data_IF_139120347238
#
_entry.id   IF_139120347238
#
_cell.length_a   1.000
_cell.length_b   1.000
_cell.length_c   1.000
_cell.angle_alpha   90.00
_cell.angle_beta   90.00
_cell.angle_gamma   90.00
#
_symmetry.space_group_name_H-M   'P 1'
#
loop_
_entity.id
_entity.type
_entity.pdbx_description
1 polymer ?
#
# COMPACT_ATOMS: atom_id res chain seq x y z
N UNK A 1 -23.90 -15.37 17.53
CA UNK A 1 -22.79 -16.08 18.15
C UNK A 1 -22.72 -16.33 16.14
N UNK A 2 -21.70 -15.15 15.71
CA UNK A 2 -21.36 -15.95 14.22
C UNK A 2 -20.51 -16.97 13.89
N UNK A 3 -20.64 -18.16 13.01
CA UNK A 3 -20.14 -19.48 12.99
C UNK A 3 -18.79 -19.42 12.43
N UNK A 4 -17.77 -19.70 13.47
CA UNK A 4 -16.35 -19.51 13.39
C UNK A 4 -15.92 -20.67 11.91
N UNK A 5 -15.95 -19.81 10.94
CA UNK A 5 -15.27 -20.96 9.55
C UNK A 5 -14.00 -21.38 9.67
N UNK A 6 -13.83 -22.84 10.17
CA UNK A 6 -12.57 -23.30 10.65
C UNK A 6 -12.13 -24.10 9.49
N UNK A 7 -12.57 -23.66 8.11
CA UNK A 7 -11.85 -24.06 6.98
C UNK A 7 -10.44 -23.44 6.75
N UNK A 8 -9.65 -23.85 7.75
CA UNK A 8 -7.87 -22.92 7.00
C UNK A 8 -8.02 -23.37 5.76
N UNK A 9 -8.07 -22.27 4.78
CA UNK A 9 -7.75 -22.43 3.61
C UNK A 9 -6.50 -21.79 3.39
N UNK A 10 -5.09 -22.73 2.88
CA UNK A 10 -3.86 -22.85 3.09
C UNK A 10 -3.80 -21.71 2.15
N UNK A 11 -2.92 -20.83 2.01
CA UNK A 11 -2.53 -19.80 1.23
C UNK A 11 -2.38 -20.35 -0.37
N UNK A 12 -2.95 -19.63 -1.13
CA UNK A 12 -3.51 -19.98 -2.24
C UNK A 12 -2.29 -19.26 -3.15
N UNK A 13 -1.60 -19.78 -4.39
CA UNK A 13 -0.86 -19.63 -5.42
C UNK A 13 -0.96 -18.09 -5.44
N UNK A 14 -0.44 -17.34 -5.71
CA UNK A 14 -0.39 -15.77 -6.38
C UNK A 14 -0.84 -14.43 -4.79
N UNK A 15 -1.04 -15.46 -3.65
CA UNK A 15 -0.90 -14.11 -2.29
C UNK A 15 -0.04 -13.03 -2.63
N UNK A 16 -0.14 -11.84 -2.84
CA UNK A 16 0.53 -10.69 -3.02
C UNK A 16 0.79 -10.20 -2.10
N UNK A 17 2.42 -10.22 -1.47
CA UNK A 17 2.52 -9.76 -0.34
C UNK A 17 2.10 -8.49 0.33
N UNK A 18 2.06 -7.39 -0.88
CA UNK A 18 1.94 -6.12 -0.87
C UNK A 18 0.24 -5.99 -1.54
N UNK A 19 -0.95 -6.62 -0.83
CA UNK A 19 -2.14 -5.92 -1.39
C UNK A 19 -2.55 -5.65 -0.09
N UNK A 20 -3.15 -4.46 -0.56
CA UNK A 20 -4.27 -3.71 0.21
C UNK A 20 -5.33 -4.39 0.55
N UNK A 21 -5.72 -5.42 -0.73
CA UNK A 21 -7.14 -6.70 -0.09
C UNK A 21 -7.11 -7.64 0.92
N UNK A 22 -5.98 -7.73 1.52
CA UNK A 22 -5.87 -7.66 2.65
C UNK A 22 -6.55 -7.76 3.76
N UNK A 23 -6.99 -5.92 3.49
CA UNK A 23 -7.68 -5.51 4.83
C UNK A 23 -8.78 -5.64 4.10
N UNK A 24 -9.40 -5.99 3.32
CA UNK A 24 -10.74 -6.24 2.75
C UNK A 24 -12.25 -6.28 3.81
N UNK A 25 -12.19 -7.29 4.84
CA UNK A 25 -12.85 -7.30 6.27
C UNK A 25 -12.96 -6.24 6.74
N UNK A 26 -11.99 -5.01 6.99
CA UNK A 26 -12.22 -4.05 7.81
C UNK A 26 -12.99 -3.16 6.92
N UNK A 27 -12.48 -3.37 5.34
CA UNK A 27 -13.07 -2.09 4.60
C UNK A 27 -15.24 -2.82 4.19
N UNK A 28 -14.91 -3.88 3.93
CA UNK A 28 -16.49 -4.40 4.57
C UNK A 28 -17.23 -3.96 5.71
N UNK A 29 -16.90 -3.73 6.79
CA UNK A 29 -16.95 -3.42 8.18
C UNK A 29 -17.40 -1.78 8.19
N UNK A 30 -16.45 -1.29 7.79
CA UNK A 30 -16.51 0.37 7.82
C UNK A 30 -17.41 0.93 6.22
N UNK A 31 -17.01 -0.01 5.79
CA UNK A 31 -18.66 0.35 4.50
C UNK A 31 -19.95 -0.29 5.24
N UNK A 32 -20.26 -0.91 6.08
CA UNK A 32 -22.35 -1.31 6.85
C UNK A 32 -22.25 -0.04 7.43
N UNK A 33 -20.75 0.25 8.25
CA UNK A 33 -21.48 1.04 9.01
C UNK A 33 -21.26 2.53 8.80
N UNK A 34 -20.55 3.15 7.64
CA UNK A 34 -20.70 4.59 6.69
C UNK A 34 -21.97 4.08 6.33
N UNK A 35 -22.28 3.01 5.15
CA UNK A 35 -23.12 3.56 4.03
C UNK A 35 -22.87 4.17 3.24
N UNK A 36 -21.97 4.48 2.75
CA UNK A 36 -21.22 5.28 1.48
C UNK A 36 -22.33 5.75 0.32
N UNK A 37 -22.45 6.83 0.31
CA UNK A 37 -22.90 6.99 -1.08
C UNK A 37 -21.91 7.03 -2.35
N UNK A 38 -20.97 7.04 -2.14
CA UNK A 38 -19.73 6.90 -3.12
C UNK A 38 -18.23 6.41 -1.83
N UNK A 39 -17.64 5.27 -3.02
CA UNK A 39 -16.42 4.94 -2.15
C UNK A 39 -15.43 5.50 -3.23
N UNK A 40 -14.27 6.03 -2.90
CA UNK A 40 -13.67 6.49 -3.60
C UNK A 40 -12.15 5.33 -3.62
N UNK A 41 -11.29 5.16 -4.38
CA UNK A 41 -9.78 4.32 -4.26
C UNK A 41 -9.03 5.05 -4.98
N UNK A 42 -7.63 5.24 -4.42
CA UNK A 42 -6.93 6.01 -4.73
C UNK A 42 -5.45 4.98 -5.15
N UNK A 43 -4.81 4.79 -6.17
CA UNK A 43 -4.17 3.74 -6.57
C UNK A 43 -4.54 2.53 -6.85
N UNK A 44 -4.63 2.06 -8.13
CA UNK A 44 -5.98 0.99 -8.73
C UNK A 44 -5.06 -0.35 -8.68
N UNK A 45 -3.49 -0.13 -9.30
CA UNK A 45 -2.42 -1.04 -9.54
C UNK A 45 -3.56 -2.32 -10.88
N UNK A 46 -3.28 -3.43 -10.16
CA UNK A 46 -4.47 -4.04 -10.67
C UNK A 46 -5.14 -4.80 -10.77
N UNK A 47 -5.89 -4.37 -10.14
CA UNK A 47 -7.60 -3.73 -9.94
C UNK A 47 -7.83 -5.35 -8.76
N UNK A 48 -7.15 -5.53 -7.97
CA UNK A 48 -7.88 -6.26 -7.36
C UNK A 48 -8.68 -5.97 -5.96
N UNK A 49 -8.19 -5.13 -5.18
CA UNK A 49 -9.32 -4.17 -4.47
C UNK A 49 -9.98 -3.26 -5.07
N UNK A 50 -10.02 -2.63 -6.21
CA UNK A 50 -11.08 -2.33 -7.09
C UNK A 50 -12.10 -3.02 -7.16
N UNK A 51 -11.97 -4.73 -7.61
CA UNK A 51 -13.40 -5.69 -7.94
C UNK A 51 -14.03 -5.53 -7.06
N UNK A 52 -13.51 -5.47 -5.51
CA UNK A 52 -14.18 -6.24 -4.24
C UNK A 52 -14.89 -4.61 -3.96
N UNK A 53 -14.18 -3.70 -4.10
CA UNK A 53 -15.17 -1.96 -3.70
C UNK A 53 -16.18 -1.98 -4.63
N UNK A 54 -15.91 -2.36 -6.28
CA UNK A 54 -16.91 -1.44 -7.06
C UNK A 54 -18.54 -2.74 -6.46
N UNK A 55 -18.31 -3.72 -6.81
CA UNK A 55 -19.05 -4.87 -5.63
C UNK A 55 -19.62 -4.14 -4.66
N UNK A 56 -19.14 -3.78 -3.54
CA UNK A 56 -19.88 -2.92 -2.70
C UNK A 56 -20.42 -1.57 -2.87
N UNK A 57 -20.42 -1.30 -3.68
CA UNK A 57 -20.84 0.55 -4.21
C UNK A 57 -21.88 -0.44 -5.14
N UNK A 58 -21.98 -1.09 -5.39
CA UNK A 58 -23.31 -2.18 -6.56
C UNK A 58 -24.09 -2.78 -5.04
N UNK A 59 -23.95 -3.10 -4.41
CA UNK A 59 -24.51 -3.63 -3.79
C UNK A 59 -25.90 -2.48 -3.01
N UNK A 60 -25.20 -1.37 -2.28
CA UNK A 60 -25.86 -0.36 -2.23
C UNK A 60 -27.00 0.57 -3.20
N UNK A 61 -26.14 0.41 -4.20
CA UNK A 61 -26.54 1.53 -5.21
C UNK A 61 -25.89 2.42 -5.38
N UNK A 62 -25.06 2.68 -4.43
CA UNK A 62 -23.93 3.40 -4.19
C UNK A 62 -23.05 3.92 -6.01
N UNK A 63 -21.63 4.33 -5.61
CA UNK A 63 -21.21 4.85 -6.88
C UNK A 63 -19.64 4.51 -6.42
N UNK A 64 -19.05 4.30 -7.30
CA UNK A 64 -17.53 4.07 -7.04
C UNK A 64 -16.72 4.92 -7.84
N UNK A 65 -15.54 5.52 -7.15
CA UNK A 65 -14.48 6.57 -7.99
C UNK A 65 -13.38 5.83 -7.84
N UNK A 66 -12.60 5.44 -8.93
CA UNK A 66 -11.02 4.65 -8.52
C UNK A 66 -10.54 5.87 -9.70
N UNK A 67 -8.89 5.87 -8.99
CA UNK A 67 -8.38 7.22 -9.40
C UNK A 67 -6.94 6.83 -9.15
N UNK A 68 -6.18 6.42 -10.90
CA UNK A 68 -4.81 6.53 -10.91
C UNK A 68 -4.58 7.08 -12.17
N UNK A 69 -3.27 7.28 -11.89
CA UNK A 69 -2.47 8.56 -13.20
C UNK A 69 -1.73 7.02 -14.10
N UNK A 70 -1.52 5.74 -13.37
CA UNK A 70 -1.39 4.74 -14.57
C UNK A 70 -2.39 3.91 -14.83
N UNK A 71 -3.31 4.11 -14.40
CA UNK A 71 -4.72 3.25 -14.72
C UNK A 71 -4.64 2.25 -16.28
N UNK A 72 -4.63 0.99 -15.70
CA UNK A 72 -4.19 -0.25 -16.75
C UNK A 72 -5.56 -0.48 -17.57
N UNK A 73 -5.30 -0.62 -18.82
CA UNK A 73 -5.55 -0.60 -20.05
C UNK A 73 -6.65 -2.03 -19.66
N UNK A 74 -6.45 -3.01 -18.93
CA UNK A 74 -7.43 -4.07 -18.78
C UNK A 74 -8.27 -3.91 -17.94
N UNK A 75 -8.08 -2.83 -16.50
CA UNK A 75 -8.89 -2.63 -16.06
C UNK A 75 -9.93 -1.38 -16.12
N UNK A 76 -9.46 -0.60 -17.17
CA UNK A 76 -10.07 0.44 -17.94
C UNK A 76 -11.32 -0.10 -18.54
N UNK A 77 -10.86 -1.49 -19.96
CA UNK A 77 -11.85 -1.88 -20.40
C UNK A 77 -12.86 -3.00 -19.63
N UNK A 78 -12.43 -3.42 -18.41
CA UNK A 78 -13.22 -4.16 -17.46
C UNK A 78 -14.47 -3.54 -16.95
N UNK A 79 -14.02 -2.40 -16.50
CA UNK A 79 -15.31 -1.29 -15.94
C UNK A 79 -15.83 -0.26 -16.58
N UNK A 80 -15.69 -0.52 -18.28
CA UNK A 80 -16.13 0.28 -19.66
C UNK A 80 -17.37 0.52 -19.28
N UNK A 81 -18.61 -0.78 -19.02
CA UNK A 81 -20.10 -0.84 -19.30
C UNK A 81 -20.48 -0.68 -17.88
N UNK A 82 -19.47 -0.27 -16.35
CA UNK A 82 -20.13 -0.42 -15.15
C UNK A 82 -20.96 0.67 -15.09
N UNK A 83 -22.29 1.07 -14.71
CA UNK A 83 -22.74 2.94 -15.14
C UNK A 83 -22.44 3.47 -13.63
N UNK A 84 -22.00 2.79 -12.51
CA UNK A 84 -22.19 3.08 -11.14
C UNK A 84 -20.20 3.38 -11.07
N UNK A 85 -19.49 3.05 -12.11
CA UNK A 85 -18.04 3.43 -11.76
C UNK A 85 -17.90 4.35 -12.62
N UNK A 86 -16.55 5.27 -11.98
CA UNK A 86 -16.22 6.22 -12.79
C UNK A 86 -14.66 6.19 -12.63
N UNK A 87 -13.60 6.01 -13.33
CA UNK A 87 -12.48 5.43 -13.34
C UNK A 87 -11.30 7.26 -13.98
N UNK A 88 -10.80 7.68 -13.30
CA UNK A 88 -9.50 9.50 -13.55
C UNK A 88 -8.69 8.87 -13.99
N UNK A 89 -8.15 8.73 -14.90
CA UNK A 89 -6.56 8.40 -15.34
C UNK A 89 -5.94 9.67 -15.12
N UNK A 90 -6.00 10.08 -13.90
CA UNK A 90 -5.21 11.77 -13.31
C UNK A 90 -4.61 11.53 -11.76
N UNK A 91 -3.83 12.68 -11.74
CA UNK A 91 -3.49 12.53 -10.12
C UNK A 91 -4.35 12.60 -9.18
N UNK A 92 -4.38 12.19 -7.92
CA UNK A 92 -5.38 12.05 -7.05
C UNK A 92 -5.72 13.85 -6.74
N UNK A 93 -4.45 14.64 -6.52
CA UNK A 93 -4.42 15.45 -6.05
C UNK A 93 -5.61 16.75 -6.99
N UNK A 94 -5.72 16.58 -8.39
CA UNK A 94 -6.04 17.20 -9.31
C UNK A 94 -8.12 16.48 -9.26
N UNK A 95 -8.33 15.40 -8.66
CA UNK A 95 -9.39 14.78 -9.27
C UNK A 95 -9.63 15.11 -7.74
N UNK A 96 -9.34 15.13 -6.53
CA UNK A 96 -10.30 15.58 -5.18
C UNK A 96 -10.79 16.54 -5.17
N UNK A 97 -9.58 17.73 -5.80
CA UNK A 97 -10.45 19.05 -5.49
C UNK A 97 -11.64 19.38 -6.57
N UNK A 98 -12.26 18.57 -7.27
CA UNK A 98 -13.33 18.36 -7.69
C UNK A 98 -14.80 17.65 -7.78
N UNK A 99 -14.27 16.39 -6.91
CA UNK A 99 -15.28 15.83 -6.10
C UNK A 99 -15.98 15.98 -5.61
N UNK A 100 -17.09 15.11 -4.52
CA UNK A 100 -17.98 15.69 -3.91
C UNK A 100 -17.44 14.84 -2.64
N UNK A 101 -17.25 14.63 -1.24
CA UNK A 101 -16.49 14.20 -0.30
C UNK A 101 -17.44 12.62 0.03
N UNK A 102 -16.20 11.27 -0.43
CA UNK A 102 -16.62 10.04 -0.43
C UNK A 102 -17.41 10.21 1.02
N UNK A 103 -17.88 8.99 1.01
CA UNK A 103 -17.98 8.50 2.81
C UNK A 103 -17.09 7.54 3.33
N UNK A 104 -16.72 7.06 1.99
CA UNK A 104 -15.07 5.73 2.13
C UNK A 104 -14.20 6.44 1.66
N UNK A 105 -12.79 6.16 1.89
CA UNK A 105 -11.52 6.53 0.70
C UNK A 105 -10.76 5.58 1.37
N UNK A 106 -10.11 4.87 0.34
CA UNK A 106 -9.14 4.11 0.71
C UNK A 106 -8.00 4.30 -0.54
N UNK A 107 -7.11 4.71 0.17
CA UNK A 107 -5.62 5.37 -0.19
C UNK A 107 -4.53 4.30 -0.02
N UNK A 108 -3.97 4.27 -1.49
CA UNK A 108 -2.77 3.33 -1.79
C UNK A 108 -2.09 3.33 -3.34
N UNK A 109 -2.14 4.77 -3.40
CA UNK A 109 -1.53 5.65 -4.64
C UNK A 109 0.32 5.71 -4.21
N UNK A 110 0.86 6.94 -4.31
CA UNK A 110 2.10 7.49 -4.29
C UNK A 110 2.80 7.31 -2.61
N UNK A 111 3.66 6.70 -2.47
CA UNK A 111 3.79 6.53 -0.72
C UNK A 111 4.64 7.56 -0.36
N UNK A 112 4.44 8.58 -0.56
CA UNK A 112 5.57 9.83 0.41
C UNK A 112 4.74 11.04 0.68
N UNK A 113 5.26 11.82 1.61
CA UNK A 113 4.43 12.47 2.50
C UNK A 113 4.24 13.72 1.67
N UNK A 114 4.82 14.13 0.63
CA UNK A 114 3.95 15.83 -0.14
C UNK A 114 1.99 14.59 -0.77
N UNK A 115 2.60 13.76 -1.14
CA UNK A 115 1.31 13.75 -2.31
C UNK A 115 0.20 13.52 -0.68
N UNK A 116 0.65 12.30 0.30
CA UNK A 116 -0.49 11.95 1.35
C UNK A 116 -0.94 13.06 2.02
N UNK A 117 -0.19 13.93 2.66
CA UNK A 117 -0.89 14.90 3.21
C UNK A 117 -1.51 15.66 2.58
N UNK A 118 -0.97 16.03 0.92
CA UNK A 118 -1.81 17.01 -0.05
C UNK A 118 -3.63 16.12 0.31
N UNK A 119 -3.64 15.24 -0.31
CA UNK A 119 -4.59 13.51 -0.05
C UNK A 119 -5.70 13.93 0.54
N UNK A 120 -4.72 13.90 1.83
CA UNK A 120 -5.47 14.22 3.35
C UNK A 120 -6.39 15.65 3.61
N UNK A 121 -5.83 16.49 3.16
CA UNK A 121 -6.03 17.85 3.33
C UNK A 121 -7.11 18.20 2.31
N UNK A 122 -7.43 17.67 1.15
CA UNK A 122 -8.41 17.61 0.22
C UNK A 122 -9.25 17.26 0.67
N UNK A 123 -9.37 16.00 1.31
CA UNK A 123 -10.31 15.12 1.18
C UNK A 123 -10.72 15.67 3.23
N UNK A 124 -9.83 16.14 3.96
CA UNK A 124 -11.34 16.68 4.99
C UNK A 124 -12.00 18.16 4.63
N UNK A 125 -11.35 18.92 4.28
CA UNK A 125 -11.84 20.62 3.23
C UNK A 125 -13.09 19.58 2.88
N UNK A 126 -13.39 18.50 2.21
CA UNK A 126 -14.19 18.07 1.50
C UNK A 126 -15.42 17.47 2.50
N UNK A 127 -14.99 16.91 3.43
CA UNK A 127 -15.45 16.39 4.25
C UNK A 127 -16.16 17.53 5.48
N UNK A 128 -15.68 18.28 5.59
CA UNK A 128 -16.35 20.22 6.64
C UNK A 128 -17.40 20.37 5.92
N UNK A 129 -17.62 20.18 4.44
CA UNK A 129 -19.40 19.91 3.89
C UNK A 129 -19.64 19.08 4.14
N UNK A 130 -19.77 18.26 4.26
CA UNK A 130 -20.62 16.76 4.84
C UNK A 130 -21.09 17.16 6.57
N UNK A 131 -22.32 17.32 6.40
CA UNK A 131 -23.19 17.48 7.53
C UNK A 131 -23.34 16.22 8.23
N UNK A 132 -22.34 15.13 7.97
CA UNK A 132 -22.68 13.78 8.74
C UNK A 132 -21.48 13.31 9.27
N UNK A 133 -21.34 12.98 10.28
CA UNK A 133 -20.14 12.04 11.06
C UNK A 133 -20.22 10.65 10.67
N UNK A 134 -20.68 10.20 9.10
CA UNK A 134 -20.59 9.02 8.51
C UNK A 134 -19.38 9.21 7.38
N UNK A 135 -18.46 8.88 7.85
CA UNK A 135 -17.22 8.82 6.80
C UNK A 135 -15.78 8.53 7.35
N UNK A 136 -15.11 7.33 6.69
CA UNK A 136 -13.87 6.99 7.26
C UNK A 136 -12.84 7.04 6.24
N UNK A 137 -11.49 7.07 6.86
CA UNK A 137 -10.45 6.99 5.26
C UNK A 137 -9.43 5.87 5.72
N UNK A 138 -9.62 5.04 4.87
CA UNK A 138 -8.55 4.22 4.92
C UNK A 138 -7.29 4.22 4.32
N UNK A 139 -6.25 4.73 5.34
CA UNK A 139 -5.11 4.71 4.27
C UNK A 139 -3.66 3.80 4.65
N UNK A 140 -3.18 2.73 3.50
CA UNK A 140 -2.03 1.82 3.39
C UNK A 140 -1.33 2.48 3.85
N UNK A 141 -0.08 1.48 4.04
CA UNK A 141 1.30 1.96 3.51
C UNK A 141 1.89 2.89 5.14
N UNK A 142 0.96 2.99 6.43
CA UNK A 142 1.30 3.74 7.58
C UNK A 142 2.13 2.78 8.38
N UNK A 143 2.89 1.36 8.06
CA UNK A 143 3.56 0.87 8.51
C UNK A 143 4.99 0.50 7.80
N UNK A 144 6.09 -0.33 8.28
CA UNK A 144 7.11 -0.75 7.16
C UNK A 144 5.77 -1.66 5.74
N UNK A 145 6.89 -0.71 4.86
CA UNK A 145 8.34 -0.15 4.72
C UNK A 145 7.72 1.38 4.59
N UNK A 146 7.06 1.80 4.11
CA UNK A 146 7.12 3.49 3.93
C UNK A 146 6.53 4.08 5.05
N UNK A 147 6.07 3.74 6.01
CA UNK A 147 5.74 4.53 7.28
C UNK A 147 6.32 5.96 7.31
N UNK A 148 8.04 5.19 7.38
CA UNK A 148 8.70 6.43 7.79
C UNK A 148 10.01 7.05 6.44
N UNK A 149 9.45 6.65 5.05
CA UNK A 149 10.50 6.52 4.47
C UNK A 149 9.46 6.78 3.28
N UNK A 150 9.86 7.74 2.58
CA UNK A 150 9.48 8.53 1.05
C UNK A 150 9.68 7.23 0.13
N UNK A 151 8.57 6.99 -0.77
CA UNK A 151 8.85 6.15 -2.28
C UNK A 151 7.90 6.45 -3.36
N UNK A 152 8.48 6.90 -3.83
CA UNK A 152 8.39 7.63 -5.27
C UNK A 152 7.93 6.47 -6.44
N UNK A 153 6.78 6.50 -7.42
CA UNK A 153 6.49 6.00 -8.66
C UNK A 153 7.30 7.10 -9.36
N UNK A 154 6.67 8.05 -9.66
CA UNK A 154 6.73 9.45 -10.42
C UNK A 154 7.64 10.24 -10.01
N UNK A 155 8.32 10.52 -9.32
CA UNK A 155 9.62 11.36 -8.49
C UNK A 155 9.21 12.87 -9.01
N UNK A 156 9.04 13.13 -10.21
CA UNK A 156 9.14 15.00 -11.17
C UNK A 156 7.98 15.23 -10.64
N UNK A 157 6.49 14.14 -10.22
CA UNK A 157 5.18 14.89 -9.61
C UNK A 157 5.27 15.39 -8.68
N UNK A 158 6.24 15.03 -7.70
CA UNK A 158 6.27 16.11 -6.02
C UNK A 158 7.18 17.59 -6.51
N UNK A 159 6.76 18.28 -5.63
CA UNK A 159 7.82 19.41 -5.59
C UNK A 159 9.27 19.47 -5.45
N UNK A 160 10.41 19.69 -5.76
CA UNK A 160 11.73 19.56 -5.66
C UNK A 160 11.81 19.99 -4.01
N UNK A 161 10.94 20.64 -3.64
CA UNK A 161 11.58 21.42 -2.33
C UNK A 161 10.65 20.36 -1.22
N UNK A 162 9.75 19.58 -1.57
CA UNK A 162 9.22 18.42 -0.73
C UNK A 162 9.82 17.24 -1.27
N UNK A 163 10.74 16.77 -1.80
CA UNK A 163 11.68 15.67 -2.08
C UNK A 163 12.96 15.40 -1.54
N UNK A 164 13.19 13.80 -1.04
CA UNK A 164 14.42 13.38 -0.80
C UNK A 164 15.25 13.49 -1.53
N UNK A 165 16.45 13.07 -1.84
CA UNK A 165 17.41 12.28 -2.55
C UNK A 165 16.52 11.01 -2.37
N UNK A 166 17.03 9.92 -3.27
CA UNK A 166 16.29 8.77 -3.27
C UNK A 166 17.26 8.26 -4.07
N UNK A 167 17.17 7.03 -4.32
CA UNK A 167 17.51 5.58 -4.90
C UNK A 167 16.33 4.59 -5.58
N UNK A 168 16.89 4.47 -6.60
CA UNK A 168 16.47 3.17 -7.76
C UNK A 168 16.79 1.75 -7.21
N UNK A 169 17.97 1.57 -7.01
CA UNK A 169 19.48 0.73 -7.28
C UNK A 169 19.00 -0.45 -5.74
N UNK A 170 18.99 0.12 -4.59
CA UNK A 170 18.90 -0.35 -3.26
C UNK A 170 17.74 -0.09 -2.46
N UNK A 171 16.94 -1.25 -2.07
CA UNK A 171 16.10 -1.58 -1.21
C UNK A 171 16.04 -1.36 0.20
N UNK A 172 14.44 -1.53 0.85
CA UNK A 172 14.75 -1.65 1.84
C UNK A 172 15.23 -2.16 3.21
N UNK A 173 16.26 -2.41 4.09
CA UNK A 173 17.02 -3.43 4.61
C UNK A 173 15.07 -3.44 6.11
N UNK A 174 15.34 -5.08 6.48
CA UNK A 174 14.47 -5.32 7.62
C UNK A 174 15.10 -4.86 8.63
N UNK A 175 16.33 -5.03 8.99
CA UNK A 175 17.23 -5.05 10.07
C UNK A 175 17.87 -3.93 10.25
N UNK A 176 18.03 -2.95 9.36
CA UNK A 176 18.94 -2.01 9.45
C UNK A 176 17.70 -0.52 8.70
N UNK A 177 18.62 0.81 9.22
CA UNK A 177 17.52 1.92 8.51
C UNK A 177 18.23 2.57 7.08
N UNK A 178 19.53 1.42 6.98
CA UNK A 178 20.35 1.99 5.27
C UNK A 178 19.56 1.05 4.13
N UNK A 179 18.95 2.19 3.19
CA UNK A 179 19.05 1.03 2.10
C UNK A 179 20.20 0.25 1.86
N UNK A 180 20.24 -1.11 1.25
CA UNK A 180 20.71 -2.15 0.49
C UNK A 180 20.64 -2.77 -0.70
N UNK A 181 21.54 -3.36 -1.29
CA UNK A 181 21.47 -3.51 -2.69
C UNK A 181 20.65 -4.55 -2.92
N UNK A 182 20.35 -5.40 -1.72
CA UNK A 182 19.62 -6.98 -1.69
C UNK A 182 18.30 -6.99 -1.00
N UNK A 183 17.99 -5.54 -0.72
CA UNK A 183 16.73 -5.09 -0.22
C UNK A 183 15.60 -5.38 -0.44
N UNK A 184 14.57 -5.16 -0.41
CA UNK A 184 13.08 -4.94 -0.49
C UNK A 184 13.03 -3.67 -1.68
N UNK A 185 12.27 -4.03 -2.55
CA UNK A 185 11.69 -3.07 -3.72
C UNK A 185 13.88 -2.84 -4.57
N UNK A 186 14.50 -3.29 -4.35
CA UNK A 186 15.96 -3.12 -5.15
C UNK A 186 15.91 -3.40 -6.17
N UNK A 187 16.75 -2.27 -7.08
CA UNK A 187 16.47 -2.55 -9.14
C UNK A 187 14.68 -2.95 -9.29
N UNK A 188 13.77 -2.13 -8.97
CA UNK A 188 12.35 -2.77 -9.01
C UNK A 188 12.11 -1.25 -9.80
N UNK A 189 13.08 -0.30 -10.47
CA UNK A 189 12.32 1.06 -10.04
C UNK A 189 11.54 1.96 -9.79
N UNK A 190 11.16 1.87 -8.28
CA UNK A 190 10.82 2.38 -7.52
C UNK A 190 11.67 2.90 -7.06
N UNK A 191 11.85 4.47 -6.58
CA UNK A 191 12.68 5.67 -5.74
C UNK A 191 12.23 5.54 -4.78
N UNK A 192 13.55 5.12 -4.08
CA UNK A 192 13.24 5.04 -2.30
C UNK A 192 14.06 6.27 -2.15
N UNK A 193 13.47 6.93 -0.82
CA UNK A 193 13.94 8.06 -0.41
C UNK A 193 15.61 7.42 0.45
N UNK A 194 16.57 8.15 0.69
CA UNK A 194 17.66 7.52 1.27
C UNK A 194 18.20 7.55 2.44
N UNK A 195 17.42 8.54 2.98
CA UNK A 195 17.22 8.57 4.72
C UNK A 195 15.77 8.05 5.06
N UNK A 196 15.92 7.47 6.10
CA UNK A 196 14.98 6.64 7.31
C UNK A 196 14.76 8.19 8.23
N UNK A 197 13.23 8.17 8.26
CA UNK A 197 12.44 9.19 9.63
C UNK A 197 12.67 10.43 8.94
N UNK A 198 12.62 11.63 9.90
CA UNK A 198 12.86 13.21 9.88
C UNK A 198 11.67 13.51 8.98
N UNK A 199 11.76 15.21 9.50
CA UNK A 199 10.92 15.69 8.66
C UNK A 199 10.29 15.58 7.40
N UNK A 200 9.12 16.18 7.30
CA UNK A 200 8.38 15.27 6.08
C UNK A 200 8.39 14.34 5.20
N UNK A 201 8.95 12.88 5.79
CA UNK A 201 8.97 11.80 5.31
C UNK A 201 8.57 10.27 5.06
N UNK A 202 7.56 9.57 4.63
CA UNK A 202 6.85 8.79 5.27
C UNK A 202 5.45 8.98 5.23
N UNK A 203 4.53 7.89 4.63
CA UNK A 203 3.54 8.04 4.86
C UNK A 203 2.69 8.15 6.40
N UNK A 204 3.24 7.66 7.48
CA UNK A 204 2.77 8.00 8.75
C UNK A 204 3.08 9.38 9.09
N UNK A 205 4.46 9.74 9.10
CA UNK A 205 4.75 11.29 9.19
C UNK A 205 3.61 12.18 8.75
N UNK A 206 3.26 11.57 7.27
CA UNK A 206 2.26 12.49 7.00
C UNK A 206 0.76 12.61 7.41
N UNK A 207 0.20 11.51 8.14
CA UNK A 207 -1.11 11.07 8.91
C UNK A 207 -0.64 12.09 9.82
N UNK A 208 0.34 11.71 10.74
CA UNK A 208 0.48 11.74 12.29
C UNK A 208 0.74 14.07 11.97
N UNK A 209 1.66 14.54 11.31
CA UNK A 209 1.52 16.22 11.04
C UNK A 209 -0.01 16.37 10.62
N UNK A 210 -0.32 15.80 9.75
CA UNK A 210 -2.20 16.08 9.23
C UNK A 210 -3.05 16.37 11.06
N UNK A 211 -2.94 15.15 11.54
CA UNK A 211 -3.59 15.32 12.88
C UNK A 211 -3.46 16.22 13.86
N UNK A 212 -1.89 16.55 14.28
CA UNK A 212 -1.03 17.57 15.46
C UNK A 212 -2.26 18.48 15.17
N UNK A 213 -2.89 19.23 13.91
CA UNK A 213 -3.83 20.03 14.00
C UNK A 213 -5.13 20.16 13.92
N UNK A 214 -5.72 18.79 14.18
CA UNK A 214 -6.79 18.65 14.40
C UNK A 214 -7.28 17.46 15.54
N UNK A 215 -8.79 18.01 16.43
CA UNK A 215 -8.74 17.45 17.51
C UNK A 215 -10.28 16.89 17.48
N UNK A 216 -10.73 16.98 16.16
CA UNK A 216 -12.05 16.78 15.46
C UNK A 216 -12.16 14.92 14.66
N UNK A 217 -10.78 14.53 14.49
CA UNK A 217 -10.67 13.34 14.39
C UNK A 217 -10.10 12.51 15.33
N UNK A 218 -9.99 10.97 14.72
CA UNK A 218 -9.23 9.94 15.95
C UNK A 218 -8.94 9.16 14.78
N UNK A 219 -8.09 8.22 15.44
CA UNK A 219 -6.63 6.97 14.53
C UNK A 219 -7.22 6.30 15.15
N UNK A 220 -7.14 5.28 14.33
CA UNK A 220 -6.74 3.30 14.47
C UNK A 220 -5.49 3.44 13.54
N UNK A 221 -4.38 3.13 14.49
CA UNK A 221 -3.28 2.10 13.55
C UNK A 221 -3.28 0.57 13.59
N UNK A 222 -3.24 -0.30 12.75
CA UNK A 222 -3.31 -1.55 12.77
C UNK A 222 -1.78 -2.13 11.63
N UNK A 223 -1.05 -2.16 13.01
CA UNK A 223 0.49 -2.21 13.19
C UNK A 223 0.49 -3.96 12.14
N UNK A 224 0.34 -3.95 10.98
CA UNK A 224 0.12 -5.21 10.08
C UNK A 224 1.52 -4.58 8.51
N UNK A 225 2.29 -5.79 8.24
CA UNK A 225 3.19 -5.75 6.89
C UNK A 225 2.42 -4.50 6.28
N UNK A 226 3.04 -3.60 5.50
CA UNK A 226 2.24 -2.42 5.08
C UNK A 226 1.36 -1.11 5.74
N UNK A 227 0.48 -2.02 6.66
CA UNK A 227 -0.05 -1.15 7.95
C UNK A 227 -1.34 -0.77 7.13
N UNK A 228 -2.57 -0.56 8.06
CA UNK A 228 -3.64 0.22 7.69
C UNK A 228 -3.74 1.61 8.69
N UNK A 229 -3.81 2.33 8.49
CA UNK A 229 -4.73 3.44 9.43
C UNK A 229 -6.23 4.10 9.36
N UNK A 230 -7.23 4.11 9.85
CA UNK A 230 -8.14 4.14 10.05
C UNK A 230 -8.55 5.96 10.46
N UNK A 231 -8.73 6.48 9.45
CA UNK A 231 -8.72 8.18 10.12
C UNK A 231 -10.51 8.49 10.05
N UNK A 232 -11.42 8.73 11.15
CA UNK A 232 -12.81 9.01 11.59
C UNK A 232 -12.88 10.19 11.82
N UNK A 233 -14.27 10.94 11.96
CA UNK A 233 -14.17 11.93 12.95
C UNK A 233 -14.13 11.55 14.43
N UNK A 234 -14.19 12.31 15.40
CA UNK A 234 -13.55 12.14 16.39
C UNK A 234 -15.28 11.87 17.29
N UNK A 235 -16.49 12.07 16.72
CA UNK A 235 -17.92 11.63 17.25
C UNK A 235 -18.33 11.15 15.90
N UNK A 236 -17.99 9.97 15.64
CA UNK A 236 -18.58 9.40 14.57
C UNK A 236 -20.27 9.21 14.55
N UNK A 237 -21.02 8.37 13.61
CA UNK A 237 -22.31 7.75 13.64
C UNK A 237 -21.79 6.77 14.86
N UNK A 238 -23.63 6.02 15.49
CA UNK A 238 -23.29 5.08 16.34
C UNK A 238 -22.92 4.01 15.58
N UNK A 239 -23.18 3.47 14.61
CA UNK A 239 -22.74 2.25 13.50
C UNK A 239 -21.39 2.16 13.36
N UNK A 240 -20.42 3.55 13.25
CA UNK A 240 -19.44 3.36 12.99
C UNK A 240 -18.47 3.87 14.31
N UNK A 241 -19.18 3.87 15.14
CA UNK A 241 -18.22 3.94 16.65
C UNK A 241 -18.51 3.07 17.17
N UNK A 242 -19.32 1.97 17.09
CA UNK A 242 -19.16 0.44 17.25
C UNK A 242 -18.10 -0.48 16.29
N UNK A 243 -17.99 -0.42 15.28
CA UNK A 243 -17.02 -0.95 14.47
C UNK A 243 -15.66 -0.41 15.03
N UNK A 244 -15.68 0.76 15.28
CA UNK A 244 -13.78 1.40 15.82
C UNK A 244 -13.66 1.29 16.97
N UNK A 245 -14.77 0.39 18.07
CA UNK A 245 -14.54 0.27 18.95
C UNK A 245 -14.61 -1.37 18.95
N UNK A 246 -15.06 -2.23 17.89
CA UNK A 246 -14.77 -3.49 18.06
C UNK A 246 -13.45 -3.15 17.32
N UNK A 247 -12.72 -2.85 16.73
CA UNK A 247 -11.12 -2.83 15.82
C UNK A 247 -10.28 -2.25 16.64
N UNK A 248 -10.50 -1.42 17.92
CA UNK A 248 -10.13 -0.60 19.29
C UNK A 248 -9.39 -1.82 19.91
N UNK A 249 -10.59 -3.03 20.69
CA UNK A 249 -10.25 -3.96 21.28
C UNK A 249 -10.15 -5.19 20.90
N UNK A 250 -9.79 -5.51 19.74
CA UNK A 250 -8.75 -6.04 18.88
C UNK A 250 -7.29 -6.04 18.51
N UNK A 251 -7.26 -4.33 18.82
CA UNK A 251 -5.57 -4.04 18.67
C UNK A 251 -5.16 -4.14 20.13
N UNK A 252 -5.81 -3.64 20.73
CA UNK A 252 -5.78 -4.16 22.51
C UNK A 252 -5.17 -5.10 23.02
N UNK A 253 -5.70 -5.91 22.51
CA UNK A 253 -5.56 -7.84 22.54
C UNK A 253 -4.31 -8.39 22.15
N UNK A 254 -4.55 -8.09 20.45
CA UNK A 254 -3.50 -9.10 19.52
C UNK A 254 -2.75 -7.68 18.82
N UNK A 255 -2.75 -6.26 19.22
CA UNK A 255 -1.97 -5.54 18.72
C UNK A 255 -0.59 -6.07 18.58
N UNK A 256 0.20 -5.86 20.00
CA UNK A 256 1.84 -6.65 19.84
C UNK A 256 2.08 -8.11 19.08
N UNK A 257 1.16 -8.99 19.78
CA UNK A 257 1.07 -10.42 18.80
C UNK A 257 1.45 -10.37 17.21
N UNK A 258 0.23 -9.33 16.69
CA UNK A 258 0.13 -9.43 15.31
C UNK A 258 1.53 -8.49 14.52
N UNK A 259 2.21 -7.65 15.22
CA UNK A 259 3.11 -6.81 15.10
C UNK A 259 4.47 -7.71 15.09
N UNK A 260 4.41 -8.53 16.36
CA UNK A 260 5.79 -9.20 16.00
C UNK A 260 5.42 -10.79 15.15
N UNK A 261 4.26 -11.12 14.77
CA UNK A 261 4.51 -11.95 13.87
C UNK A 261 4.47 -11.36 12.41
N UNK A 262 4.00 -9.90 12.02
CA UNK A 262 4.10 -9.63 10.66
C UNK A 262 6.25 -9.40 10.58
N UNK A 263 6.58 -8.74 12.05
CA UNK A 263 8.58 -8.97 12.03
C UNK A 263 9.15 -10.07 11.89
N UNK A 264 8.52 -11.45 12.29
CA UNK A 264 8.81 -12.92 12.26
C UNK A 264 8.77 -12.86 10.57
N UNK A 265 7.30 -12.92 10.15
CA UNK A 265 7.31 -12.90 8.92
C UNK A 265 8.24 -12.32 7.76
N UNK A 266 8.55 -11.33 7.60
CA UNK A 266 9.40 -10.81 7.20
C UNK A 266 10.77 -10.68 7.03
N UNK A 267 11.04 -11.08 8.07
CA UNK A 267 12.31 -11.92 8.20
C UNK A 267 12.49 -12.90 7.77
N UNK A 268 11.66 -14.20 8.03
CA UNK A 268 11.63 -14.77 6.86
C UNK A 268 11.50 -15.50 5.59
N UNK A 269 10.41 -14.09 4.91
CA UNK A 269 11.01 -13.63 3.58
C UNK A 269 12.06 -13.47 2.80
N UNK A 270 12.72 -12.78 4.07
CA UNK A 270 14.44 -11.62 3.68
C UNK A 270 14.94 -13.08 3.83
N UNK A 271 15.40 -13.96 4.25
CA UNK A 271 16.16 -14.74 4.63
C UNK A 271 15.91 -15.75 3.58
N UNK A 272 14.78 -16.26 3.28
CA UNK A 272 14.43 -17.04 2.00
C UNK A 272 14.84 -16.32 0.92
N UNK A 273 14.52 -15.55 0.83
CA UNK A 273 15.15 -14.20 -0.49
C UNK A 273 16.69 -14.32 -0.47
N UNK A 274 17.25 -14.15 0.33
CA UNK A 274 19.12 -14.47 0.25
C UNK A 274 19.24 -15.45 0.28
N UNK A 275 18.91 -16.12 0.86
CA UNK A 275 18.93 -17.75 0.20
C UNK A 275 19.24 -18.52 -0.87
N UNK A 276 18.08 -17.99 -1.83
CA UNK A 276 17.59 -17.79 -3.28
C UNK A 276 18.62 -17.52 -4.10
N UNK A 277 18.96 -15.77 -3.55
CA UNK A 277 19.77 -15.11 -4.09
C UNK A 277 21.15 -15.77 -4.31
N UNK A 278 21.60 -16.38 -3.37
CA UNK A 278 23.13 -16.91 -2.93
C UNK A 278 23.34 -18.43 -3.76
N UNK A 279 22.15 -18.96 -3.70
CA UNK A 279 22.18 -20.49 -4.99
C UNK A 279 22.13 -20.15 -6.25
N UNK A 280 21.39 -19.09 -6.68
CA UNK A 280 21.28 -18.52 -8.15
C UNK A 280 22.79 -18.19 -8.41
N UNK A 281 23.14 -17.39 -7.60
CA UNK A 281 24.58 -16.60 -7.96
C UNK A 281 25.78 -17.47 -7.79
N UNK A 282 25.60 -18.68 -6.79
CA UNK A 282 26.27 -20.05 -6.90
C UNK A 282 26.69 -20.91 -8.35
N UNK A 283 24.88 -21.13 -8.62
CA UNK A 283 24.60 -21.67 -9.92
C UNK A 283 25.46 -21.30 -11.26
N UNK A 284 25.38 -19.97 -11.21
CA UNK A 284 25.70 -18.79 -12.58
C UNK A 284 27.04 -19.12 -12.35
N UNK A 285 27.78 -18.79 -11.44
CA UNK A 285 29.16 -19.04 -10.91
C UNK A 285 30.07 -20.30 -11.47
N UNK A 286 28.85 -21.41 -10.86
CA UNK A 286 29.44 -22.91 -11.50
C UNK A 286 29.40 -23.18 -13.27
N UNK A 287 27.80 -22.60 -13.59
CA UNK A 287 27.91 -22.46 -15.28
C UNK A 287 28.77 -22.42 -16.07
N UNK A 288 29.50 -20.69 -15.55
CA UNK A 288 30.25 -19.50 -16.39
C UNK A 288 31.74 -20.29 -16.41
N UNK A 289 32.16 -21.24 -14.93
CA UNK A 289 33.18 -21.85 -14.88
C UNK A 289 33.45 -22.87 -15.81
N UNK A 290 32.24 -23.87 -15.87
CA UNK A 290 32.13 -24.76 -16.96
C UNK A 290 32.62 -24.67 -18.45
N UNK A 291 31.23 -23.15 -18.67
CA UNK A 291 31.88 -22.78 -20.22
C UNK A 291 33.35 -22.09 -20.36
N UNK A 292 33.86 -21.64 -19.42
CA UNK A 292 35.44 -21.52 -20.11
C UNK A 292 36.47 -22.27 -19.62
N UNK A 293 36.15 -23.18 -18.99
CA UNK A 293 36.85 -24.55 -18.91
C UNK A 293 36.62 -25.37 -20.24
N UNK A 294 35.56 -25.26 -21.25
CA UNK A 294 35.76 -25.79 -22.29
C UNK A 294 36.11 -25.27 -23.29
N UNK A 295 36.34 -23.58 -23.46
CA UNK A 295 36.73 -23.09 -24.16
C UNK A 295 38.71 -23.15 -24.19
N UNK A 296 38.89 -22.88 -22.87
CA UNK A 296 40.63 -23.31 -22.86
C UNK A 296 41.16 -24.84 -23.03
N UNK A 297 39.75 -26.01 -23.50
CA UNK A 297 40.43 -27.09 -23.97
C UNK A 297 40.81 -26.67 -25.41
N UNK A 298 39.95 -25.93 -26.25
CA UNK A 298 40.19 -25.98 -27.54
C UNK A 298 40.68 -24.88 -28.35
N UNK A 299 42.15 -25.33 -27.65
CA UNK A 299 43.21 -24.89 -28.88
C UNK A 299 43.86 -25.66 -29.80
N UNK A 300 43.93 -25.39 -30.78
CA UNK A 300 44.41 -26.64 -32.15
C UNK A 300 45.51 -27.15 -31.37
N UNK A 301 45.94 -28.55 -31.90
CA UNK A 301 47.57 -28.95 -31.61
C UNK A 301 47.49 -28.80 -32.75
N UNK A 302 48.59 -27.70 -33.20
CA UNK A 302 49.39 -27.28 -34.08
C UNK A 302 50.57 -28.70 -34.37
N UNK A 303 50.09 -29.66 -34.84
CA UNK A 303 51.31 -30.64 -35.27
C UNK A 303 52.05 -30.48 -36.43
N UNK A 304 53.27 -30.02 -36.44
CA UNK A 304 54.31 -29.21 -37.37
C UNK A 304 54.81 -30.76 -37.33
N UNK A 305 54.49 -31.46 -39.07
CA UNK A 305 55.75 -31.53 -39.81
C UNK A 305 55.31 -32.05 -41.24
#
# INVERSE_FOLDING_TARGET
>A
MREIDHRYRPLQPGTQIASTLHFRRIFDALFSAVEPKTICEIGLEGGRTTRHLVELAARSGGRYIGIDPALSPTLRTALSDTPHVTLHASSSLDVLEHIAAPGLTIIDGDHNYHTVSRELELLAAAANHAEHASWAIALHDTSWPCSRRDTYYSPQRVPASMRHESSTRHGFSILDEALTKDGYGANQGLAIATRWGGEHNGVLTALEDFLQTRNNLQVLHIQALHGLSIVAPATPSTALAEVLGEIRVGLQVFGELLAEMEFNRLRLINDVRHSWQRRLAASLRSQLRGLLSLRGRASPRTTAR
#
